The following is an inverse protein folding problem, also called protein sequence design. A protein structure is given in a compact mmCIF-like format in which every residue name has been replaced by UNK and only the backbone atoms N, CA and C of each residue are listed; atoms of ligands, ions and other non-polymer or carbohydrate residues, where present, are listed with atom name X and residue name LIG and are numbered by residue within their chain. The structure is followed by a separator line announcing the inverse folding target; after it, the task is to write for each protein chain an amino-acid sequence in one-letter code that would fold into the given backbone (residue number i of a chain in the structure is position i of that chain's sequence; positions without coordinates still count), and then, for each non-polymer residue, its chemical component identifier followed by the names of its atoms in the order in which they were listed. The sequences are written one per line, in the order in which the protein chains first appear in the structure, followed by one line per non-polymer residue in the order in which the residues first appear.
data_IF_212071500933
#
_entry.id   IF_212071500933
#
_cell.length_a   1.000
_cell.length_b   1.000
_cell.length_c   1.000
_cell.angle_alpha   90.00
_cell.angle_beta   90.00
_cell.angle_gamma   90.00
#
_symmetry.space_group_name_H-M   'P 1'
#
loop_
_entity.id
_entity.type
_entity.pdbx_description
1 polymer ?
#
# COMPACT_ATOMS: atom_id res chain seq x y z
N UNK A 1 6.64 6.16 11.88
CA UNK A 1 6.59 6.03 10.68
C UNK A 1 5.64 5.12 10.20
N UNK A 2 4.01 5.02 9.63
CA UNK A 2 3.44 3.46 9.72
C UNK A 2 3.66 3.20 8.06
N UNK A 3 3.84 1.63 7.63
CA UNK A 3 3.88 0.86 6.41
C UNK A 3 1.96 0.87 5.84
N UNK A 4 1.95 1.19 4.74
CA UNK A 4 0.16 1.08 3.84
C UNK A 4 0.28 -0.80 3.62
N UNK A 5 1.69 -1.27 3.51
CA UNK A 5 1.45 -2.46 2.86
C UNK A 5 1.89 -3.88 3.69
N UNK A 6 1.23 -4.35 4.29
CA UNK A 6 1.62 -5.42 5.54
C UNK A 6 1.61 -6.88 4.85
N UNK A 7 2.13 -7.43 4.97
CA UNK A 7 2.20 -9.47 5.19
C UNK A 7 1.50 -10.24 6.87
N UNK A 8 0.99 -11.06 6.13
CA UNK A 8 0.61 -12.23 6.84
C UNK A 8 0.31 -13.68 6.70
N UNK A 9 0.43 -14.49 7.58
CA UNK A 9 0.78 -16.03 6.88
C UNK A 9 -0.49 -16.61 7.45
N UNK A 10 -1.32 -17.50 6.91
CA UNK A 10 -2.42 -17.47 6.72
C UNK A 10 -2.09 -18.81 7.48
N UNK A 11 -3.13 -19.86 7.83
CA UNK A 11 -3.21 -21.18 8.74
C UNK A 11 -3.67 -22.17 7.18
N UNK A 12 -2.58 -22.78 6.71
CA UNK A 12 -3.09 -23.64 5.88
C UNK A 12 -3.25 -25.28 6.55
N UNK A 13 -4.18 -25.53 5.50
CA UNK A 13 -4.88 -26.84 5.98
C UNK A 13 -3.93 -27.94 5.36
N UNK A 14 -4.33 -29.13 5.55
CA UNK A 14 -3.66 -30.11 5.51
C UNK A 14 -5.35 -30.82 4.33
N UNK A 15 -6.20 -30.02 4.60
CA UNK A 15 -7.42 -30.52 3.74
C UNK A 15 -7.94 -29.52 2.68
N UNK A 16 -6.86 -28.41 2.49
CA UNK A 16 -7.48 -27.48 1.56
C UNK A 16 -7.28 -27.84 0.25
N UNK A 17 -8.08 -27.46 -0.66
CA UNK A 17 -8.09 -28.22 -2.10
C UNK A 17 -7.10 -27.43 -3.24
N UNK A 18 -6.42 -26.52 -2.84
CA UNK A 18 -5.42 -25.86 -3.75
C UNK A 18 -3.98 -25.76 -2.75
N UNK A 19 -3.24 -25.84 -3.96
CA UNK A 19 -1.85 -25.50 -3.23
C UNK A 19 -1.82 -23.74 -2.61
N UNK A 20 -1.39 -24.19 -1.07
CA UNK A 20 -1.44 -22.93 -0.06
C UNK A 20 -0.54 -21.74 -0.47
N UNK A 21 -1.39 -20.21 -0.62
CA UNK A 21 -0.88 -18.99 -0.89
C UNK A 21 0.19 -18.93 0.91
N UNK A 22 1.41 -19.17 0.66
CA UNK A 22 1.99 -18.84 2.10
C UNK A 22 1.77 -17.69 2.95
N UNK A 23 2.10 -16.49 2.01
CA UNK A 23 2.04 -15.70 2.44
C UNK A 23 1.11 -14.81 1.66
N UNK A 24 0.37 -13.55 2.52
CA UNK A 24 -0.59 -12.75 1.84
C UNK A 24 0.19 -11.27 2.08
N UNK A 25 0.05 -10.64 1.60
CA UNK A 25 0.36 -8.99 1.17
C UNK A 25 -1.35 -8.19 1.15
N UNK A 26 -1.31 -7.42 1.93
CA UNK A 26 -2.86 -6.60 1.78
C UNK A 26 -2.29 -5.05 2.01
N UNK A 27 -2.81 -4.35 1.59
CA UNK A 27 -2.58 -3.10 1.73
C UNK A 27 -3.65 -2.28 3.00
N UNK A 28 -3.29 -1.35 3.72
CA UNK A 28 -3.89 -0.74 4.77
C UNK A 28 -3.94 1.19 4.53
N UNK A 29 -5.00 1.53 3.90
CA UNK A 29 -5.15 2.47 3.33
C UNK A 29 -4.44 3.85 4.70
N UNK A 30 -3.71 4.73 4.26
CA UNK A 30 -3.11 5.86 5.41
C UNK A 30 -4.03 6.66 6.32
N UNK A 31 -4.88 6.74 5.76
CA UNK A 31 -6.63 6.82 6.61
C UNK A 31 -6.53 6.34 7.57
N UNK A 32 -6.52 5.26 7.75
CA UNK A 32 -6.74 4.20 9.07
C UNK A 32 -5.44 4.63 10.37
N UNK A 33 -4.72 5.55 9.95
CA UNK A 33 -3.18 5.24 10.89
C UNK A 33 -3.45 7.58 11.42
N UNK A 34 -3.96 8.06 9.91
CA UNK A 34 -3.83 9.32 10.81
C UNK A 34 -5.70 9.71 10.83
N UNK A 35 -5.50 9.81 12.34
CA UNK A 35 -7.18 9.71 12.78
C UNK A 35 -7.56 11.05 12.84
N UNK A 36 -6.63 12.25 12.62
CA UNK A 36 -7.26 13.91 12.49
C UNK A 36 -6.32 14.25 11.12
N UNK A 37 -6.97 15.32 10.49
CA UNK A 37 -6.00 16.03 9.47
C UNK A 37 -5.67 17.44 10.55
N UNK A 38 -4.26 17.12 10.73
CA UNK A 38 -3.64 18.47 11.47
C UNK A 38 -3.75 19.83 10.24
N UNK A 39 -4.57 21.19 10.71
CA UNK A 39 -3.84 21.94 9.88
C UNK A 39 -2.35 22.71 9.46
N UNK A 40 -2.18 23.33 8.34
CA UNK A 40 -1.05 23.07 7.45
C UNK A 40 -0.32 21.54 7.23
N UNK A 41 -0.99 20.38 7.27
CA UNK A 41 -0.56 19.68 6.26
C UNK A 41 0.02 20.02 5.05
N UNK A 42 1.31 19.18 4.66
CA UNK A 42 1.76 18.92 3.38
C UNK A 42 1.04 18.91 2.29
N UNK A 43 0.56 19.89 1.09
CA UNK A 43 0.08 19.32 0.14
C UNK A 43 0.72 19.40 -0.88
N UNK A 44 0.36 18.71 -2.15
CA UNK A 44 0.72 19.16 -3.66
C UNK A 44 0.40 20.55 -4.10
N UNK A 45 1.05 21.16 -5.33
CA UNK A 45 0.45 22.00 -5.96
C UNK A 45 -1.08 21.02 -6.81
N UNK A 46 -1.58 22.15 -6.93
CA UNK A 46 -3.15 21.82 -7.25
C UNK A 46 -3.19 20.45 -8.47
N UNK A 47 -2.43 20.72 -9.88
CA UNK A 47 -2.08 20.51 -10.32
C UNK A 47 -1.50 18.73 -10.45
N UNK A 48 -0.69 18.81 -8.97
CA UNK A 48 -0.01 17.47 -8.70
C UNK A 48 -1.21 16.67 -8.05
N UNK A 49 -2.14 17.49 -7.86
CA UNK A 49 -2.97 16.79 -6.67
C UNK A 49 -4.20 15.81 -7.78
N UNK A 50 -4.31 16.66 -8.70
CA UNK A 50 -5.76 15.88 -9.67
C UNK A 50 -4.80 15.00 -10.06
N UNK A 51 -4.38 15.13 -10.17
CA UNK A 51 -3.04 13.52 -10.86
C UNK A 51 -3.02 12.69 -10.03
N UNK A 52 -2.66 13.11 -8.74
CA UNK A 52 -2.23 11.84 -7.58
C UNK A 52 -3.88 11.15 -7.17
N UNK A 53 -4.77 11.71 -7.13
CA UNK A 53 -6.25 11.94 -6.71
C UNK A 53 -6.16 12.21 -4.68
N UNK A 54 -5.01 12.81 -4.23
CA UNK A 54 -5.24 12.99 -3.06
C UNK A 54 -4.70 14.90 -2.95
N UNK A 55 -4.94 15.87 -2.25
CA UNK A 55 -4.60 17.25 -2.00
C UNK A 55 -3.29 16.93 -1.18
N UNK A 56 -3.48 15.88 0.06
CA UNK A 56 -2.02 15.85 0.72
C UNK A 56 -1.40 14.55 1.00
N UNK A 57 0.09 15.39 0.96
CA UNK A 57 0.96 13.97 0.97
C UNK A 57 1.08 12.89 1.42
N UNK A 58 0.61 12.66 2.73
CA UNK A 58 0.53 11.79 3.89
C UNK A 58 -0.80 10.68 2.92
N UNK A 59 -1.13 11.15 2.20
CA UNK A 59 -2.45 10.05 1.86
C UNK A 59 -2.27 9.57 0.61
N UNK A 60 -0.69 9.88 -0.43
CA UNK A 60 -0.49 9.66 -1.31
C UNK A 60 -0.16 8.26 -1.45
N UNK A 61 -0.86 7.10 -1.74
CA UNK A 61 -0.68 5.68 -1.78
C UNK A 61 -0.73 5.03 -3.27
N UNK A 62 0.15 5.28 -4.08
CA UNK A 62 0.12 4.47 -5.60
C UNK A 62 0.22 3.08 -5.76
N UNK A 63 -0.59 2.99 -6.58
CA UNK A 63 -0.83 1.05 -6.43
C UNK A 63 0.08 1.05 -7.45
N UNK A 64 0.97 -0.18 -7.13
CA UNK A 64 2.09 -0.49 -8.10
C UNK A 64 1.41 -2.06 -8.28
N UNK A 65 1.25 -2.53 -9.51
CA UNK A 65 1.26 -4.05 -10.01
C UNK A 65 2.02 -4.92 -9.43
N UNK A 66 1.36 -5.87 -9.37
CA UNK A 66 2.86 -7.09 -8.80
C UNK A 66 3.43 -7.28 -10.17
N UNK A 67 2.89 -7.07 -11.41
CA UNK A 67 3.66 -7.18 -12.65
C UNK A 67 4.78 -6.28 -13.07
N UNK A 68 4.59 -4.96 -12.02
CA UNK A 68 5.77 -3.81 -12.45
C UNK A 68 6.69 -3.98 -11.93
N UNK A 69 7.53 -4.47 -10.64
CA UNK A 69 7.90 -4.84 -9.86
C UNK A 69 8.82 -5.95 -10.28
N UNK A 70 8.92 -6.83 -11.44
CA UNK A 70 9.43 -7.52 -11.95
C UNK A 70 10.46 -7.18 -12.84
N UNK A 71 10.16 -5.79 -13.61
CA UNK A 71 10.96 -4.86 -14.50
C UNK A 71 12.25 -4.18 -13.98
N UNK A 72 12.22 -3.59 -12.54
CA UNK A 72 13.59 -3.34 -11.82
C UNK A 72 14.36 -4.80 -11.38
N UNK A 73 15.24 -5.31 -12.42
CA UNK A 73 16.40 -5.98 -11.44
C UNK A 73 16.73 -4.95 -10.76
N UNK A 74 17.15 -5.36 -9.85
CA UNK A 74 17.95 -5.55 -8.41
C UNK A 74 17.10 -5.62 -6.88
N UNK A 75 18.01 -6.42 -6.08
CA UNK A 75 19.01 -6.86 -5.82
C UNK A 75 19.34 -8.06 -4.63
N UNK A 76 19.80 -8.90 -4.56
CA UNK A 76 19.96 -9.32 -2.90
C UNK A 76 20.88 -10.80 -3.60
#
# INVERSE_FOLDING_TARGET
MFTTRKQYEPYTSPFDPCPPIRVKTYVTAPNLYVGFQPPNLPQFPLREALMKGTLWQVFYDPYYSPYETKTKGDGS
#
